data_IF_049588366171
#
_entry.id   IF_049588366171
#
_cell.length_a   1.000
_cell.length_b   1.000
_cell.length_c   1.000
_cell.angle_alpha   90.00
_cell.angle_beta   90.00
_cell.angle_gamma   90.00
#
_symmetry.space_group_name_H-M   'P 1'
#
loop_
_entity.id
_entity.type
_entity.pdbx_description
1 polymer ?
#
# COMPACT_ATOMS: atom_id res chain seq x y z
N UNK A 1 1.87 -7.99 -1.83
CA UNK A 1 1.86 -7.00 -1.01
C UNK A 1 3.38 -6.86 -1.05
N UNK A 2 4.72 -7.72 -0.43
CA UNK A 2 5.53 -7.54 0.03
C UNK A 2 6.54 -6.68 -0.90
N UNK A 3 6.66 -6.57 -2.28
CA UNK A 3 7.23 -5.79 -3.21
C UNK A 3 6.97 -4.31 -3.48
N UNK A 4 5.46 -4.37 -2.86
CA UNK A 4 4.75 -2.95 -3.74
C UNK A 4 3.94 -2.21 -2.25
N UNK A 5 3.95 -2.81 -1.00
CA UNK A 5 3.87 -2.25 0.27
C UNK A 5 4.64 -2.89 1.02
N UNK A 6 5.87 -2.42 1.14
CA UNK A 6 6.76 -3.48 2.17
C UNK A 6 6.37 -2.67 3.19
N UNK A 7 7.01 -3.32 4.51
CA UNK A 7 6.98 -2.23 6.23
C UNK A 7 8.34 -1.73 6.00
N UNK A 8 8.82 -0.75 6.43
CA UNK A 8 10.33 -0.35 6.97
C UNK A 8 10.48 0.39 8.15
N UNK A 9 9.43 -0.40 9.25
CA UNK A 9 9.45 -0.38 10.75
C UNK A 9 10.81 -1.36 11.01
N UNK A 10 11.79 -0.91 11.96
CA UNK A 10 12.40 -1.58 12.85
C UNK A 10 12.10 -2.31 13.87
N UNK A 11 12.53 -3.49 14.36
CA UNK A 11 13.42 -4.72 13.75
C UNK A 11 12.49 -4.80 12.05
N UNK A 12 13.51 -5.39 11.24
CA UNK A 12 12.72 -5.55 9.67
C UNK A 12 11.90 -7.15 10.06
N UNK A 13 10.43 -6.64 9.18
CA UNK A 13 9.66 -7.89 8.78
C UNK A 13 9.55 -8.19 8.23
N UNK A 14 8.69 -9.46 8.12
CA UNK A 14 7.85 -9.74 6.68
C UNK A 14 6.59 -8.99 6.18
N UNK A 15 6.48 -8.07 6.98
CA UNK A 15 5.17 -7.21 6.55
C UNK A 15 4.16 -7.05 7.30
N UNK A 16 3.59 -8.66 7.50
CA UNK A 16 2.33 -9.08 8.19
C UNK A 16 1.83 -8.46 9.29
N UNK A 17 2.73 -8.33 10.16
CA UNK A 17 2.07 -6.84 11.20
C UNK A 17 1.18 -5.82 10.64
N UNK A 18 2.20 -5.44 9.73
CA UNK A 18 1.94 -4.01 9.53
C UNK A 18 0.73 -4.10 8.36
N UNK A 19 0.73 -4.80 7.50
CA UNK A 19 -0.84 -5.26 7.06
C UNK A 19 -1.92 -5.37 7.50
N UNK A 20 -1.90 -6.27 8.46
CA UNK A 20 -2.73 -6.69 9.50
C UNK A 20 -3.37 -5.02 10.36
N UNK A 21 -2.25 -4.27 10.42
CA UNK A 21 -2.65 -3.09 11.18
C UNK A 21 -3.28 -2.25 10.49
N UNK A 22 -2.76 -1.91 9.33
CA UNK A 22 -3.98 -1.31 8.01
C UNK A 22 -5.31 -1.85 8.12
N UNK A 23 -5.16 -3.20 7.53
CA UNK A 23 -6.29 -3.91 7.51
C UNK A 23 -7.25 -3.52 8.78
N UNK A 24 -6.95 -3.68 10.42
CA UNK A 24 -7.61 -3.85 10.96
C UNK A 24 -8.01 -2.09 11.76
N UNK A 25 -7.62 -1.59 11.35
CA UNK A 25 -7.79 0.17 11.89
C UNK A 25 -8.07 1.27 10.35
N UNK A 26 -8.28 0.92 9.10
CA UNK A 26 -8.48 1.32 8.29
C UNK A 26 -9.28 0.48 7.13
N UNK A 27 -9.06 -0.60 6.41
CA UNK A 27 -10.14 -1.59 5.77
C UNK A 27 -11.46 -1.97 6.56
N UNK A 28 -11.00 -2.25 7.91
CA UNK A 28 -12.33 -2.69 8.29
C UNK A 28 -13.62 -1.35 8.23
N UNK A 29 -13.22 -0.27 8.02
CA UNK A 29 -14.09 0.80 8.13
C UNK A 29 -14.80 0.92 6.59
N UNK A 30 -14.27 -0.11 5.65
CA UNK A 30 -14.53 -0.04 4.28
C UNK A 30 -15.12 -1.34 4.18
N UNK A 31 -15.58 -2.28 5.59
CA UNK A 31 -15.69 -3.89 5.08
C UNK A 31 -17.43 -3.40 4.35
N UNK A 32 -17.97 -2.72 4.36
CA UNK A 32 -19.70 -2.57 4.07
C UNK A 32 -19.07 -2.56 1.91
N UNK A 33 -18.30 -2.27 1.76
CA UNK A 33 -18.06 -2.38 0.05
C UNK A 33 -17.08 -3.30 -0.19
N UNK A 34 -15.95 -3.51 0.78
CA UNK A 34 -14.62 -4.21 0.32
C UNK A 34 -14.67 -4.79 1.19
N UNK A 35 -14.15 -6.24 1.01
CA UNK A 35 -13.50 -7.34 1.87
C UNK A 35 -12.06 -6.90 2.07
N UNK A 36 -11.61 -8.56 2.83
CA UNK A 36 -10.25 -7.96 3.25
C UNK A 36 -9.15 -8.42 2.02
N UNK A 37 -9.49 -8.62 0.63
CA UNK A 37 -9.22 -8.86 -0.22
C UNK A 37 -9.24 -8.13 -1.37
N UNK A 38 -10.33 -7.77 -1.58
CA UNK A 38 -10.28 -6.47 -2.14
C UNK A 38 -10.19 -4.66 -2.04
N UNK A 39 -9.83 -5.00 -0.71
CA UNK A 39 -9.25 -3.79 0.03
C UNK A 39 -7.72 -3.67 -0.37
N UNK A 40 -6.96 -4.54 0.02
CA UNK A 40 -5.72 -4.99 -0.50
C UNK A 40 -5.83 -4.85 -2.46
N UNK A 41 -6.15 -5.26 -2.52
CA UNK A 41 -5.90 -5.65 -4.49
C UNK A 41 -6.66 -4.38 -4.99
N UNK A 42 -7.53 -3.71 -4.29
CA UNK A 42 -7.39 -2.08 -4.82
C UNK A 42 -6.00 -1.21 -4.34
N UNK A 43 -5.86 -1.41 -3.57
CA UNK A 43 -4.65 -0.24 -2.92
C UNK A 43 -3.56 -0.42 -3.79
N UNK A 44 -3.34 -1.93 -4.16
CA UNK A 44 -2.16 -2.51 -5.44
C UNK A 44 -2.48 -1.56 -6.46
N UNK A 45 -3.68 -1.87 -7.46
CA UNK A 45 -4.15 -1.26 -8.70
C UNK A 45 -3.86 -0.08 -8.50
N UNK A 46 -4.39 0.90 -7.53
CA UNK A 46 -4.48 2.21 -7.65
C UNK A 46 -2.76 2.73 -7.54
N UNK A 47 -2.06 1.96 -6.79
CA UNK A 47 -0.49 2.21 -6.95
C UNK A 47 0.14 1.87 -8.09
N UNK A 48 0.00 0.93 -8.73
CA UNK A 48 0.31 0.32 -9.83
C UNK A 48 -0.23 1.80 -10.75
N UNK A 49 -1.58 2.15 -10.77
CA UNK A 49 -1.73 3.24 -11.87
C UNK A 49 -1.19 4.56 -11.78
N UNK A 50 -0.60 4.92 -10.66
CA UNK A 50 0.50 5.99 -10.12
C UNK A 50 1.85 5.84 -9.74
N UNK A 51 2.34 5.84 -10.54
CA UNK A 51 3.96 5.52 -10.56
C UNK A 51 4.68 7.25 -10.40
N UNK A 52 4.19 7.70 -8.88
CA UNK A 52 4.58 8.80 -8.84
C UNK A 52 6.15 9.16 -8.82
N UNK A 53 7.16 8.77 -8.62
CA UNK A 53 8.26 8.24 -9.13
C UNK A 53 8.92 9.13 -10.43
N UNK A 54 8.11 8.18 -11.53
CA UNK A 54 8.12 8.62 -12.49
C UNK A 54 7.37 10.01 -13.15
N UNK A 55 6.24 10.25 -12.48
CA UNK A 55 5.80 11.58 -13.26
C UNK A 55 6.45 12.96 -12.13
N UNK A 56 7.30 12.61 -11.11
CA UNK A 56 8.25 13.20 -10.30
C UNK A 56 9.39 13.59 -11.10
N UNK A 57 10.07 12.48 -11.93
CA UNK A 57 11.39 12.42 -12.83
C UNK A 57 10.58 13.54 -14.06
N UNK A 58 10.06 13.35 -14.69
CA UNK A 58 9.10 13.93 -15.95
C UNK A 58 8.62 16.19 -15.57
N UNK A 59 8.62 15.67 -14.64
CA UNK A 59 8.50 17.31 -14.05
C UNK A 59 9.96 17.86 -13.66
N UNK A 60 10.62 17.27 -13.95
CA UNK A 60 12.27 17.65 -13.38
C UNK A 60 12.79 17.87 -11.90
N UNK A 61 12.02 17.25 -11.31
CA UNK A 61 12.34 17.02 -9.91
C UNK A 61 13.33 15.63 -9.63
N UNK A 62 14.15 15.87 -9.63
CA UNK A 62 15.04 15.04 -9.25
C UNK A 62 14.90 14.52 -7.80
N UNK A 63 14.10 13.57 -7.45
CA UNK A 63 14.11 12.81 -6.09
C UNK A 63 15.84 11.69 -5.75
#
# INVERSE_FOLDING_TARGET
MEKNWPSLSCPSSNGFRFWSHEWEKHGTCAESELDQHEYFETALKLKEKVNLLQILKNAGKKT
#
